data_IF_628022401859
#
_entry.id   IF_628022401859
#
_cell.length_a   1.000
_cell.length_b   1.000
_cell.length_c   1.000
_cell.angle_alpha   90.00
_cell.angle_beta   90.00
_cell.angle_gamma   90.00
#
_symmetry.space_group_name_H-M   'P 1'
#
loop_
_entity.id
_entity.type
_entity.pdbx_description
1 polymer ?
#
# COMPACT_ATOMS: atom_id res chain seq x y z
N UNK A 1 -33.02 52.51 -15.24
CA UNK A 1 -32.40 51.03 -15.32
C UNK A 1 -30.62 51.29 -15.43
N UNK A 2 -30.02 51.81 -14.35
CA UNK A 2 -28.51 52.35 -14.99
C UNK A 2 -27.23 51.47 -14.52
N UNK A 3 -27.35 50.33 -14.41
CA UNK A 3 -26.34 49.24 -15.00
C UNK A 3 -26.74 48.50 -16.07
N UNK A 4 -25.89 47.77 -16.24
CA UNK A 4 -26.24 46.81 -17.39
C UNK A 4 -25.55 45.69 -16.99
N UNK A 5 -25.88 44.03 -17.27
CA UNK A 5 -25.94 42.99 -16.00
C UNK A 5 -23.81 42.83 -16.23
N UNK A 6 -23.43 42.96 -17.74
CA UNK A 6 -21.94 43.19 -18.05
C UNK A 6 -21.41 44.07 -17.20
N UNK A 7 -21.81 45.83 -16.09
CA UNK A 7 -21.10 46.24 -15.30
C UNK A 7 -21.09 45.70 -14.12
N UNK A 8 -22.53 45.07 -13.50
CA UNK A 8 -22.36 44.39 -12.67
C UNK A 8 -21.35 43.14 -12.26
N UNK A 9 -20.83 42.32 -13.41
CA UNK A 9 -20.28 41.63 -13.86
C UNK A 9 -18.54 41.93 -13.06
N UNK A 10 -17.84 43.25 -14.31
CA UNK A 10 -17.07 44.04 -14.12
C UNK A 10 -16.96 44.39 -12.80
N UNK A 11 -17.88 44.95 -12.47
CA UNK A 11 -17.69 45.55 -10.97
C UNK A 11 -17.45 44.62 -10.51
N UNK A 12 -17.74 43.57 -10.40
CA UNK A 12 -17.97 42.45 -8.73
C UNK A 12 -16.22 42.37 -8.55
N UNK A 13 -15.50 41.90 -9.90
CA UNK A 13 -14.15 41.41 -9.85
C UNK A 13 -13.18 42.66 -10.19
N UNK A 14 -13.33 44.30 -10.11
CA UNK A 14 -12.35 44.79 -10.04
C UNK A 14 -12.31 45.48 -8.68
N UNK A 15 -12.05 44.28 -7.85
CA UNK A 15 -11.80 45.23 -6.54
C UNK A 15 -10.17 44.48 -6.31
N UNK A 16 -9.48 44.92 -6.79
CA UNK A 16 -8.03 45.08 -6.86
C UNK A 16 -7.60 45.00 -5.25
N UNK A 17 -8.18 44.47 -3.87
CA UNK A 17 -7.88 44.81 -2.84
C UNK A 17 -7.59 42.94 -2.53
N UNK A 18 -6.46 42.39 -2.79
CA UNK A 18 -5.94 41.11 -2.45
C UNK A 18 -6.08 40.12 -1.27
N UNK A 19 -7.31 40.37 -1.23
CA UNK A 19 -7.91 38.96 -0.15
C UNK A 19 -8.72 37.99 -0.91
N UNK A 20 -8.43 36.91 -1.65
CA UNK A 20 -9.01 35.40 -1.87
C UNK A 20 -10.37 35.77 -1.17
N UNK A 21 -11.49 35.68 -1.57
CA UNK A 21 -12.99 35.89 -1.02
C UNK A 21 -12.80 35.07 0.09
N UNK A 22 -13.06 35.88 1.31
CA UNK A 22 -12.89 34.38 2.29
C UNK A 22 -13.60 32.93 2.85
N UNK A 23 -14.74 32.92 2.03
CA UNK A 23 -15.79 31.97 2.01
C UNK A 23 -14.90 31.09 0.52
N UNK A 24 -13.71 31.12 -0.39
CA UNK A 24 -13.02 30.23 -1.19
C UNK A 24 -11.85 30.26 -0.28
N UNK A 25 -11.18 30.84 0.63
CA UNK A 25 -10.17 30.31 1.07
C UNK A 25 -10.77 29.33 2.15
N UNK A 26 -11.69 29.77 2.76
CA UNK A 26 -12.43 28.66 4.13
C UNK A 26 -12.53 27.63 2.97
N UNK A 27 -13.03 27.58 1.96
CA UNK A 27 -13.23 25.85 1.21
C UNK A 27 -12.08 25.45 0.94
N UNK A 28 -11.45 26.34 0.87
CA UNK A 28 -9.64 25.10 0.47
C UNK A 28 -9.34 24.35 1.65
N UNK A 29 -9.14 25.53 2.62
CA UNK A 29 -9.42 24.94 4.10
C UNK A 29 -10.00 23.57 4.25
N UNK A 30 -10.77 23.94 4.53
CA UNK A 30 -11.78 22.78 4.57
C UNK A 30 -12.06 21.31 3.86
N UNK A 31 -11.71 21.89 2.70
CA UNK A 31 -11.16 20.59 2.01
C UNK A 31 -10.31 20.07 2.14
N UNK A 32 -8.55 20.68 2.16
CA UNK A 32 -7.49 20.05 2.47
C UNK A 32 -7.65 19.23 3.50
N UNK A 33 -8.50 19.44 5.14
CA UNK A 33 -8.39 19.24 6.30
C UNK A 33 -9.40 18.04 5.97
N UNK A 34 -10.17 17.51 5.37
CA UNK A 34 -11.24 16.62 4.64
C UNK A 34 -10.38 15.25 4.33
N UNK A 35 -9.87 15.96 2.91
CA UNK A 35 -8.58 15.08 2.52
C UNK A 35 -7.76 14.02 3.25
N UNK A 36 -7.19 14.91 4.14
CA UNK A 36 -6.21 14.70 4.82
C UNK A 36 -6.60 13.78 6.57
N UNK A 37 -7.72 14.02 6.75
CA UNK A 37 -8.52 13.66 7.79
C UNK A 37 -9.11 12.21 7.28
N UNK A 38 -9.81 12.08 6.03
CA UNK A 38 -9.90 11.04 5.28
C UNK A 38 -8.92 9.79 5.00
N UNK A 39 -7.67 10.42 4.71
CA UNK A 39 -6.46 9.70 4.40
C UNK A 39 -6.33 9.03 5.82
N UNK A 40 -6.21 9.91 7.24
CA UNK A 40 -5.93 9.47 7.96
C UNK A 40 -6.64 8.21 8.43
N UNK A 41 -8.01 8.43 8.15
CA UNK A 41 -9.09 7.04 9.02
C UNK A 41 -8.42 6.04 8.43
N UNK A 42 -8.02 6.25 6.59
CA UNK A 42 -8.54 4.86 6.20
C UNK A 42 -7.05 4.23 6.61
N UNK A 43 -6.01 5.18 6.56
CA UNK A 43 -4.77 4.53 6.89
C UNK A 43 -4.91 3.88 8.57
N UNK A 44 -5.11 4.24 9.53
CA UNK A 44 -5.45 3.49 10.41
C UNK A 44 -6.24 2.54 10.95
N UNK A 45 -7.51 2.72 9.98
CA UNK A 45 -7.60 1.21 9.91
C UNK A 45 -7.57 -0.03 9.41
N UNK A 46 -6.30 0.46 7.79
CA UNK A 46 -5.17 -0.56 7.31
C UNK A 46 -4.44 -1.21 8.31
N UNK A 47 -3.82 0.24 9.10
CA UNK A 47 -2.53 -0.78 9.90
C UNK A 47 -3.78 -1.45 10.88
N UNK A 48 -4.15 -1.29 11.23
CA UNK A 48 -5.39 -2.14 13.02
C UNK A 48 -5.94 -3.63 12.11
N UNK A 49 -6.52 -3.31 10.92
CA UNK A 49 -6.02 -4.63 9.91
C UNK A 49 -5.26 -5.38 9.64
N UNK A 50 -3.85 -4.99 10.05
CA UNK A 50 -2.45 -5.77 9.68
C UNK A 50 -2.58 -6.49 10.99
N UNK A 51 -2.62 -5.61 11.95
CA UNK A 51 -2.56 -6.09 13.02
C UNK A 51 -3.52 -7.81 13.48
N UNK A 52 -4.98 -7.37 12.99
CA UNK A 52 -5.59 -8.14 13.01
C UNK A 52 -5.28 -9.61 12.57
N UNK A 53 -4.76 -9.39 11.79
CA UNK A 53 -4.55 -10.42 10.42
C UNK A 53 -3.18 -10.86 11.23
N UNK A 54 -2.51 -10.43 11.41
CA UNK A 54 -1.13 -11.09 12.22
C UNK A 54 -1.32 -11.74 13.38
N UNK A 55 -2.60 -11.76 14.28
CA UNK A 55 -3.27 -12.62 15.17
C UNK A 55 -3.89 -13.69 15.18
N UNK A 56 -4.92 -13.36 13.86
CA UNK A 56 -5.62 -14.32 13.60
C UNK A 56 -5.08 -15.48 12.63
N UNK A 57 -4.01 -14.98 11.98
CA UNK A 57 -3.32 -15.86 10.57
C UNK A 57 -3.25 -17.18 11.88
N UNK A 58 -2.03 -17.09 13.03
CA UNK A 58 -1.34 -18.26 13.48
C UNK A 58 -3.23 -19.20 13.57
N UNK A 59 -3.77 -19.00 14.45
CA UNK A 59 -4.99 -20.14 14.64
C UNK A 59 -5.44 -20.21 14.24
N UNK A 60 -5.21 -19.53 12.49
CA UNK A 60 -6.55 -19.90 11.40
C UNK A 60 -5.30 -21.22 10.69
N UNK A 61 -3.96 -20.94 10.53
CA UNK A 61 -2.99 -22.02 9.93
C UNK A 61 -3.26 -22.99 10.95
N UNK A 62 -2.93 -22.81 11.96
CA UNK A 62 -2.89 -24.00 13.35
C UNK A 62 -4.21 -25.22 12.96
N UNK A 63 -5.50 -24.71 12.97
CA UNK A 63 -6.59 -25.46 12.34
C UNK A 63 -6.46 -26.46 10.80
N UNK A 64 -5.88 -25.31 10.02
CA UNK A 64 -5.47 -25.71 8.59
C UNK A 64 -4.16 -26.49 8.17
N UNK A 65 -3.86 -26.90 9.45
CA UNK A 65 -2.43 -27.54 8.93
C UNK A 65 -1.59 -26.88 8.65
N UNK A 66 -1.61 -25.54 7.93
CA UNK A 66 -0.75 -24.91 7.54
C UNK A 66 0.38 -23.65 8.46
N UNK A 67 0.87 -24.58 9.61
CA UNK A 67 1.54 -23.98 10.42
C UNK A 67 2.41 -22.99 9.96
N UNK A 68 3.63 -23.71 9.37
CA UNK A 68 4.76 -22.88 8.56
C UNK A 68 4.26 -22.12 7.53
N UNK A 69 3.18 -21.62 7.11
CA UNK A 69 3.05 -20.56 6.66
C UNK A 69 2.24 -19.44 7.65
N UNK A 70 2.17 -20.16 8.63
CA UNK A 70 1.22 -18.67 9.36
C UNK A 70 2.13 -17.94 10.74
N UNK A 71 3.24 -18.75 10.86
CA UNK A 71 4.32 -18.56 11.29
C UNK A 71 5.17 -17.17 10.36
N UNK A 72 5.63 -17.48 9.61
CA UNK A 72 6.48 -16.64 8.97
C UNK A 72 5.38 -15.44 8.31
N UNK A 73 3.92 -15.56 8.18
CA UNK A 73 3.29 -14.58 7.94
C UNK A 73 2.98 -13.60 8.99
N UNK A 74 2.56 -13.89 9.77
CA UNK A 74 2.58 -13.10 11.21
C UNK A 74 3.90 -11.91 11.49
N UNK A 75 4.89 -12.80 11.51
CA UNK A 75 6.03 -11.91 11.59
C UNK A 75 6.37 -11.16 10.03
N UNK A 76 5.86 -11.20 9.23
CA UNK A 76 5.98 -10.26 8.06
C UNK A 76 4.65 -8.99 8.64
N UNK A 77 3.42 -9.79 9.05
CA UNK A 77 2.62 -8.83 9.10
C UNK A 77 3.26 -7.42 10.54
N UNK A 78 3.71 -8.27 11.47
CA UNK A 78 4.15 -7.81 12.26
C UNK A 78 5.31 -6.17 12.04
N UNK A 79 6.02 -6.88 10.96
CA UNK A 79 7.30 -6.37 10.41
C UNK A 79 7.12 -4.75 9.78
N UNK A 80 5.58 -5.59 8.75
CA UNK A 80 5.30 -3.94 8.07
C UNK A 80 4.53 -3.34 8.74
N UNK A 81 3.77 -3.89 10.28
CA UNK A 81 3.23 -2.34 11.33
C UNK A 81 3.82 -2.06 11.65
N UNK A 82 5.24 -2.75 12.02
CA UNK A 82 6.11 -1.14 12.37
C UNK A 82 6.55 -0.08 11.22
N UNK A 83 7.09 -0.43 10.27
CA UNK A 83 6.90 0.37 8.89
C UNK A 83 5.53 1.56 9.24
N UNK A 84 4.73 0.84 9.04
CA UNK A 84 3.60 2.01 9.05
C UNK A 84 3.01 2.14 10.27
N UNK A 85 3.30 1.94 11.18
CA UNK A 85 3.23 3.37 12.48
C UNK A 85 4.45 3.90 12.79
N UNK A 86 5.41 3.72 11.93
CA UNK A 86 7.04 5.02 11.46
C UNK A 86 5.78 5.95 11.08
N UNK A 87 5.26 5.89 9.60
CA UNK A 87 4.58 6.83 9.01
C UNK A 87 3.36 7.30 9.74
N UNK A 88 2.66 6.74 10.14
CA UNK A 88 1.08 7.09 10.93
C UNK A 88 2.01 8.41 11.82
N UNK A 89 2.92 7.78 12.77
CA UNK A 89 3.52 9.22 13.81
C UNK A 89 3.58 10.40 12.73
N UNK A 90 4.89 10.22 11.89
CA UNK A 90 4.96 11.19 10.84
C UNK A 90 3.72 12.11 10.53
N UNK A 91 2.79 11.15 9.87
CA UNK A 91 1.38 11.64 9.26
C UNK A 91 0.67 12.56 10.45
N UNK A 92 0.71 12.60 11.77
CA UNK A 92 0.05 12.76 12.78
C UNK A 92 1.51 14.74 13.54
N UNK A 93 2.11 14.86 12.65
CA UNK A 93 3.32 15.69 12.72
C UNK A 93 2.97 16.81 11.68
N UNK A 94 1.71 16.69 10.96
CA UNK A 94 1.64 17.67 9.70
C UNK A 94 1.05 18.60 10.28
N UNK A 95 0.92 19.93 10.36
CA UNK A 95 0.50 21.37 10.98
C UNK A 95 -0.59 21.49 10.02
N UNK A 96 -1.91 21.43 10.59
CA UNK A 96 -2.93 21.96 10.34
C UNK A 96 -3.36 23.28 9.96
N UNK A 97 -2.62 24.47 10.86
CA UNK A 97 -2.37 25.37 11.48
C UNK A 97 -1.73 26.29 9.96
N UNK A 98 -1.65 25.73 9.39
CA UNK A 98 -0.60 26.03 7.89
C UNK A 98 -1.36 26.58 7.06
N UNK A 99 -0.82 27.27 5.94
CA UNK A 99 -1.90 27.62 4.82
C UNK A 99 -2.48 26.60 4.49
N UNK A 100 -3.64 26.02 3.50
CA UNK A 100 -3.68 25.07 2.96
C UNK A 100 -2.97 24.53 1.72
N UNK A 101 -2.42 25.77 1.23
CA UNK A 101 -1.21 24.98 -0.01
C UNK A 101 0.16 24.75 1.03
N UNK A 102 0.73 24.88 2.09
CA UNK A 102 1.42 24.29 2.66
C UNK A 102 1.29 23.15 3.67
N UNK A 103 -0.11 22.84 3.59
CA UNK A 103 -0.50 21.86 4.85
C UNK A 103 -0.65 20.29 3.58
N UNK A 104 -1.21 20.96 2.37
CA UNK A 104 -1.42 19.53 1.63
C UNK A 104 0.01 19.58 0.81
N UNK A 105 1.01 20.69 0.80
CA UNK A 105 2.17 20.37 0.20
C UNK A 105 3.66 19.25 0.70
N UNK A 106 2.86 19.81 2.35
CA UNK A 106 3.47 18.76 3.22
C UNK A 106 2.72 17.31 3.32
N UNK A 107 1.31 17.17 3.21
CA UNK A 107 1.26 15.90 3.34
C UNK A 107 1.08 15.29 2.00
N UNK A 108 1.28 15.60 0.85
CA UNK A 108 2.40 15.16 -0.55
C UNK A 108 3.25 14.70 -0.54
N UNK A 109 4.35 15.34 -0.07
CA UNK A 109 5.88 14.85 0.50
C UNK A 109 5.92 13.68 1.12
N UNK A 110 4.92 13.49 2.33
CA UNK A 110 4.58 12.09 3.09
C UNK A 110 4.14 11.59 2.46
N UNK A 111 3.14 11.86 1.44
CA UNK A 111 2.59 10.60 0.86
C UNK A 111 3.88 9.66 0.33
N UNK A 112 4.44 10.71 -0.64
CA UNK A 112 5.50 10.61 -1.77
C UNK A 112 6.48 9.59 -0.83
N UNK A 113 6.73 10.07 0.28
CA UNK A 113 7.92 9.05 1.08
C UNK A 113 7.34 7.94 0.96
N UNK A 114 5.82 7.57 1.74
CA UNK A 114 5.40 6.61 2.07
C UNK A 114 5.37 5.67 0.85
N UNK A 115 4.49 6.07 0.05
CA UNK A 115 5.10 5.30 -1.51
C UNK A 115 6.40 5.00 -1.69
N UNK A 116 7.37 5.33 -1.47
CA UNK A 116 8.48 5.05 -1.96
C UNK A 116 9.00 4.24 -1.32
N UNK A 117 9.01 4.41 0.13
CA UNK A 117 9.40 3.09 1.15
C UNK A 117 8.71 1.78 1.05
N UNK A 118 7.12 2.10 0.97
CA UNK A 118 6.66 0.96 0.71
C UNK A 118 6.83 0.30 -0.18
N UNK A 119 7.27 0.97 -1.68
CA UNK A 119 7.46 0.09 -2.92
C UNK A 119 8.93 -0.73 -3.17
N UNK A 120 10.09 0.00 -1.95
CA UNK A 120 11.22 -0.73 -2.13
C UNK A 120 10.96 -1.80 -1.03
N UNK A 121 9.79 -1.80 0.07
CA UNK A 121 9.65 -2.96 1.15
C UNK A 121 9.16 -3.96 0.24
N UNK A 122 8.06 -3.85 -1.01
CA UNK A 122 7.60 -5.00 -1.43
C UNK A 122 8.48 -5.40 -2.33
N UNK A 123 9.64 -5.36 -2.64
CA UNK A 123 10.60 -5.67 -3.88
C UNK A 123 10.92 -7.10 -2.53
N UNK A 124 11.00 -7.22 -1.09
CA UNK A 124 11.56 -8.07 -0.71
C UNK A 124 10.06 -9.08 -0.28
N UNK A 125 8.75 -8.37 -0.14
CA UNK A 125 7.69 -8.75 0.79
C UNK A 125 6.73 -9.81 -0.09
N UNK A 126 7.08 -10.03 -1.19
CA UNK A 126 6.24 -10.66 -2.37
C UNK A 126 7.08 -11.86 -2.91
N UNK A 127 8.50 -11.62 -2.39
CA UNK A 127 9.42 -13.49 -2.30
C UNK A 127 9.16 -13.72 -1.60
N UNK A 128 9.21 -12.78 -0.15
CA UNK A 128 8.69 -13.58 1.17
C UNK A 128 7.60 -14.91 1.18
N UNK A 129 6.55 -13.80 0.63
CA UNK A 129 5.27 -13.87 0.95
C UNK A 129 4.73 -15.25 -0.07
N UNK A 130 5.82 -15.39 -1.29
CA UNK A 130 6.10 -16.79 -2.02
C UNK A 130 6.66 -17.93 -1.23
N UNK A 131 7.75 -17.49 -0.48
CA UNK A 131 8.04 -18.51 0.26
C UNK A 131 7.88 -19.21 1.29
N UNK A 132 7.00 -18.39 1.70
CA UNK A 132 6.15 -18.80 3.35
C UNK A 132 5.29 -19.86 2.91
N UNK A 133 4.45 -19.21 1.23
CA UNK A 133 3.63 -20.25 0.42
C UNK A 133 3.99 -21.57 0.64
N UNK A 134 4.84 -22.00 -0.59
CA UNK A 134 5.53 -23.22 -0.82
C UNK A 134 5.93 -23.44 0.45
N UNK A 135 6.42 -23.12 1.68
CA UNK A 135 6.66 -24.10 3.13
C UNK A 135 5.10 -24.28 3.64
N UNK A 136 4.57 -23.99 3.57
CA UNK A 136 2.80 -24.04 4.11
C UNK A 136 2.05 -24.96 3.55
N UNK A 137 2.20 -25.34 1.78
CA UNK A 137 1.84 -25.93 0.93
C UNK A 137 2.72 -27.10 0.87
N UNK A 138 3.86 -27.22 1.39
CA UNK A 138 5.15 -28.06 1.18
C UNK A 138 4.67 -29.11 2.59
N UNK A 139 4.64 -28.28 3.22
CA UNK A 139 4.16 -29.35 4.97
C UNK A 139 3.12 -30.07 5.42
N UNK A 140 1.61 -29.50 4.61
CA UNK A 140 0.31 -29.82 4.59
C UNK A 140 0.48 -31.01 5.09
N UNK A 141 -0.44 -31.58 5.55
CA UNK A 141 -0.90 -33.37 5.47
C UNK A 141 -2.39 -33.19 5.19
N UNK A 142 -2.39 -34.40 4.45
CA UNK A 142 -3.78 -34.27 3.19
C UNK A 142 -3.89 -35.77 3.46
N UNK A 143 -4.94 -36.46 4.28
CA UNK A 143 -4.98 -37.94 4.39
C UNK A 143 -4.17 -38.24 5.04
N UNK A 144 -2.99 -37.81 5.84
CA UNK A 144 -1.87 -38.62 6.08
C UNK A 144 -0.90 -38.82 5.41
N UNK A 145 -0.81 -38.01 4.48
CA UNK A 145 0.15 -37.42 3.50
C UNK A 145 0.71 -36.10 3.22
N UNK A 146 2.13 -36.14 3.56
CA UNK A 146 2.79 -34.74 3.20
C UNK A 146 2.76 -34.55 1.49
N UNK A 147 2.18 -33.31 1.66
CA UNK A 147 1.72 -32.71 0.15
C UNK A 147 3.01 -32.61 -0.70
N UNK A 148 4.04 -32.29 0.17
CA UNK A 148 5.50 -31.76 -0.27
C UNK A 148 6.24 -33.55 -1.07
N UNK A 149 5.77 -34.46 -0.83
CA UNK A 149 6.46 -35.87 -0.53
C UNK A 149 5.44 -36.19 -1.74
N UNK A 150 4.25 -36.03 -1.68
CA UNK A 150 3.01 -36.23 -2.66
C UNK A 150 3.84 -35.91 -4.05
N UNK A 151 3.78 -34.40 -3.99
CA UNK A 151 4.34 -33.76 -5.29
C UNK A 151 5.75 -34.10 -5.81
N UNK A 152 6.40 -34.76 -4.98
CA UNK A 152 8.15 -35.19 -5.30
C UNK A 152 7.63 -36.46 -6.04
N UNK A 153 6.80 -37.46 -5.29
CA UNK A 153 6.68 -39.08 -5.71
C UNK A 153 6.10 -38.87 -7.40
N UNK A 154 4.83 -38.04 -7.43
CA UNK A 154 4.53 -37.81 -8.72
C UNK A 154 5.50 -37.57 -10.05
N UNK A 155 6.59 -35.94 -9.55
CA UNK A 155 7.17 -35.84 -10.15
C UNK A 155 8.36 -36.91 -10.91
N UNK A 156 8.82 -37.21 -10.08
CA UNK A 156 9.98 -38.46 -10.22
C UNK A 156 9.57 -39.61 -10.87
N UNK A 157 8.15 -39.81 -11.06
CA UNK A 157 7.54 -40.77 -11.49
C UNK A 157 7.03 -40.95 -12.78
N UNK A 158 6.94 -39.35 -12.96
CA UNK A 158 6.57 -38.87 -14.81
C UNK A 158 7.80 -38.82 -15.38
N UNK A 159 9.03 -38.04 -14.64
CA UNK A 159 10.20 -37.70 -15.39
C UNK A 159 11.07 -38.48 -14.32
N UNK A 160 11.83 -39.90 -14.33
CA UNK A 160 12.96 -40.87 -14.10
C UNK A 160 14.28 -40.53 -14.38
N UNK A 161 14.16 -39.65 -15.32
CA UNK A 161 16.02 -39.55 -15.67
C UNK A 161 16.02 -38.59 -14.86
N UNK A 162 15.49 -38.00 -14.31
CA UNK A 162 15.41 -36.51 -13.10
C UNK A 162 17.03 -36.89 -12.16
N UNK A 163 17.86 -35.65 -12.07
CA UNK A 163 18.91 -35.74 -11.22
C UNK A 163 18.62 -35.17 -9.88
N UNK A 164 18.30 -36.25 -9.20
CA UNK A 164 17.79 -35.87 -7.60
C UNK A 164 19.38 -35.81 -6.24
N UNK A 165 19.29 -34.51 -5.44
CA UNK A 165 19.95 -34.23 -4.67
C UNK A 165 19.07 -34.37 -3.17
N UNK A 166 19.72 -35.38 -2.20
CA UNK A 166 19.25 -35.76 -1.15
C UNK A 166 17.47 -35.72 -1.25
N UNK A 167 17.62 -36.53 -2.28
CA UNK A 167 15.41 -36.83 -3.09
C UNK A 167 15.07 -35.80 -3.44
N UNK A 168 15.49 -34.58 -3.43
CA UNK A 168 14.65 -33.56 -4.11
C UNK A 168 15.30 -33.62 -5.89
N UNK A 169 14.03 -33.10 -6.60
CA UNK A 169 14.27 -32.92 -8.11
C UNK A 169 15.34 -31.84 -8.26
N UNK A 170 16.73 -31.36 -8.74
CA UNK A 170 17.24 -30.19 -8.47
C UNK A 170 16.44 -29.35 -10.13
N UNK A 171 15.77 -30.14 -10.79
CA UNK A 171 14.96 -29.42 -11.74
C UNK A 171 14.08 -28.10 -11.47
N UNK A 172 13.40 -28.70 -10.15
CA UNK A 172 12.50 -27.82 -9.48
C UNK A 172 12.98 -26.17 -9.15
N UNK A 173 14.83 -26.69 -8.88
CA UNK A 173 15.35 -25.65 -8.23
C UNK A 173 14.96 -24.37 -9.25
N UNK A 174 14.89 -24.54 -10.79
CA UNK A 174 14.64 -23.27 -11.89
C UNK A 174 13.34 -22.68 -11.69
N UNK A 175 12.74 -23.41 -11.66
CA UNK A 175 11.25 -22.18 -11.81
C UNK A 175 10.86 -21.56 -10.43
N UNK A 176 11.38 -22.45 -9.05
CA UNK A 176 11.39 -21.65 -8.20
C UNK A 176 12.19 -20.44 -8.07
N UNK A 177 13.26 -20.38 -7.97
CA UNK A 177 14.62 -19.31 -8.35
C UNK A 177 13.63 -18.07 -9.09
N UNK A 178 13.12 -18.46 -10.42
CA UNK A 178 12.39 -17.83 -11.79
C UNK A 178 11.20 -16.97 -10.70
N UNK A 179 10.55 -17.72 -10.26
CA UNK A 179 9.12 -17.32 -9.84
C UNK A 179 9.94 -16.06 -8.70
N UNK A 180 10.90 -16.10 -7.99
CA UNK A 180 11.02 -15.52 -6.61
C UNK A 180 12.02 -14.48 -7.43
N UNK A 181 12.47 -14.39 -8.44
CA UNK A 181 13.38 -13.79 -9.42
C UNK A 181 12.39 -12.44 -9.68
N UNK A 182 11.16 -12.73 -10.68
CA UNK A 182 10.31 -12.38 -11.47
C UNK A 182 9.50 -11.46 -10.05
N UNK A 183 8.87 -11.92 -8.98
CA UNK A 183 8.42 -11.37 -7.51
C UNK A 183 9.25 -10.30 -7.20
N UNK A 184 10.73 -10.60 -7.21
CA UNK A 184 11.80 -9.44 -6.80
C UNK A 184 11.78 -8.26 -7.66
N UNK A 185 11.56 -8.98 -8.99
CA UNK A 185 12.12 -7.34 -9.97
C UNK A 185 10.54 -6.56 -10.35
N UNK A 186 9.41 -7.06 -10.23
CA UNK A 186 8.49 -6.69 -10.38
C UNK A 186 7.38 -6.12 -8.99
N UNK A 187 8.13 -6.48 -7.72
CA UNK A 187 7.45 -6.34 -6.36
C UNK A 187 7.18 -4.78 -6.23
N UNK A 188 8.30 -4.10 -6.66
CA UNK A 188 8.29 -2.29 -6.06
C UNK A 188 6.82 -1.56 -7.16
N UNK A 189 6.53 -2.04 -8.30
CA UNK A 189 5.48 -2.29 -9.00
C UNK A 189 4.10 -2.72 -8.64
N UNK A 190 4.40 -3.90 -7.89
CA UNK A 190 3.22 -4.31 -7.14
C UNK A 190 2.88 -3.61 -6.13
N UNK A 191 3.47 -2.94 -5.46
CA UNK A 191 3.61 -2.43 -4.18
C UNK A 191 3.24 -1.24 -4.27
N UNK A 192 3.45 -0.06 -5.19
CA UNK A 192 2.61 1.45 -5.59
C UNK A 192 0.95 1.03 -6.11
N UNK A 193 1.36 -0.56 -7.06
CA UNK A 193 -0.44 -0.52 -7.47
C UNK A 193 -1.45 -1.04 -6.29
N UNK A 194 -0.60 -1.80 -5.59
CA UNK A 194 -1.50 -2.10 -3.90
C UNK A 194 -1.94 -0.45 -3.24
N UNK A 195 -0.75 0.00 -3.18
CA UNK A 195 -1.60 1.63 -2.48
C UNK A 195 -2.23 2.34 -3.66
N UNK A 196 -2.57 2.59 -5.31
CA UNK A 196 -3.53 3.47 -5.59
C UNK A 196 -4.84 2.33 -5.07
N UNK A 197 -4.63 0.82 -5.54
CA UNK A 197 -5.88 0.04 -5.37
C UNK A 197 -6.74 0.99 -3.87
N UNK A 198 -5.85 0.68 -3.06
CA UNK A 198 -6.10 1.04 -1.53
C UNK A 198 -6.88 2.92 -1.62
N UNK A 199 -5.75 3.66 -2.15
CA UNK A 199 -5.92 5.06 -1.80
C UNK A 199 -5.68 6.07 -3.52
N UNK A 200 -5.76 5.58 -4.63
CA UNK A 200 -5.63 6.18 -5.14
C UNK A 200 -6.82 7.51 -5.46
N UNK A 201 -7.98 6.97 -5.21
CA UNK A 201 -9.08 8.24 -5.24
C UNK A 201 -8.86 9.19 -4.45
N UNK A 202 -8.36 9.13 -2.99
CA UNK A 202 -7.83 10.60 -2.27
C UNK A 202 -6.83 10.86 -3.31
N UNK A 203 -5.36 9.98 -3.43
CA UNK A 203 -4.56 10.99 -4.36
C UNK A 203 -4.58 11.62 -5.16
N UNK A 204 -5.46 11.16 -6.42
CA UNK A 204 -5.90 12.21 -7.63
C UNK A 204 -6.56 13.33 -6.98
N UNK A 205 -7.63 13.18 -6.22
CA UNK A 205 -7.99 14.69 -5.37
C UNK A 205 -6.66 15.28 -4.86
N UNK A 206 -5.84 14.71 -3.96
CA UNK A 206 -4.90 15.86 -3.25
C UNK A 206 -4.57 16.36 -4.75
N UNK A 207 -3.89 15.67 -5.70
CA UNK A 207 -3.39 16.64 -6.66
C UNK A 207 -3.70 17.32 -7.64
N UNK A 208 -5.31 16.72 -7.87
CA UNK A 208 -5.87 18.33 -8.25
C UNK A 208 -6.20 19.18 -7.28
N UNK A 209 -6.36 19.36 -5.83
CA UNK A 209 -6.19 20.05 -5.36
C UNK A 209 -4.91 21.25 -5.48
N UNK A 210 -3.56 20.65 -5.10
CA UNK A 210 -3.01 20.83 -5.29
C UNK A 210 -2.25 21.60 -6.56
N UNK A 211 -2.89 21.42 -8.08
CA UNK A 211 -2.61 21.92 -8.96
C UNK A 211 -3.16 23.30 -9.04
N UNK A 212 -5.18 22.99 -8.85
CA UNK A 212 -5.96 24.49 -8.59
C UNK A 212 -5.40 25.24 -7.58
N UNK A 213 -5.15 24.83 -6.56
CA UNK A 213 -3.55 26.24 -5.99
C UNK A 213 -2.57 27.04 -6.64
N UNK A 214 -1.95 25.90 -7.12
CA UNK A 214 -0.91 26.52 -7.76
C UNK A 214 -0.90 27.14 -9.77
N UNK A 215 -2.57 27.03 -9.96
CA UNK A 215 -2.66 27.63 -10.92
C UNK A 215 -3.46 29.13 -10.32
N UNK A 216 -3.95 29.26 -9.16
CA UNK A 216 -4.39 30.57 -8.67
C UNK A 216 -3.40 31.20 -8.28
N UNK A 217 -2.12 30.92 -7.80
CA UNK A 217 -0.73 31.73 -7.53
C UNK A 217 -0.76 32.47 -8.52
N UNK A 218 -0.28 31.52 -9.55
CA UNK A 218 0.40 32.70 -10.88
C UNK A 218 -0.32 33.82 -11.72
#
# INVERSE_FOLDING_TARGET
MEKSIETIWKEGFIKNDALVAPKLNDLYNQKSIDIVEKFKRMYKLNRIGIVAFAIIIIPLSYVTGMIYMGIPMALLFIAVTFVAQKFSNQLDTIDKNTSSYEYLSSFDKWVKDMIAVNSKLSTFLYPYVFLAMVLGFWFIDIDGTILGDRFINGFVSEFPTTSLVNGFPILLLIPFFLVIGILAFFGGKIGKWDINLIYGGILNKLEDLLSDMEELRK
#
